data_IF_867856972038
#
_entry.id   IF_867856972038
#
_cell.length_a   1.000
_cell.length_b   1.000
_cell.length_c   1.000
_cell.angle_alpha   90.00
_cell.angle_beta   90.00
_cell.angle_gamma   90.00
#
_symmetry.space_group_name_H-M   'P 1'
#
loop_
_entity.id
_entity.type
_entity.pdbx_description
1 polymer ?
#
# COMPACT_ATOMS: atom_id res chain seq x y z
N UNK A 1 26.61 -0.04 -0.16
CA UNK A 1 26.14 0.46 -1.46
C UNK A 1 25.26 -0.53 -1.71
N UNK A 2 24.32 -1.40 -0.83
CA UNK A 2 23.59 -2.41 -1.01
C UNK A 2 22.11 -2.23 -1.12
N UNK A 3 22.10 -1.00 -0.63
CA UNK A 3 20.27 -0.18 -0.32
C UNK A 3 19.64 0.11 -1.54
N UNK A 4 20.39 0.53 -2.63
CA UNK A 4 19.95 1.26 -3.70
C UNK A 4 19.04 0.46 -4.38
N UNK A 5 19.51 -1.30 -4.45
CA UNK A 5 19.04 -2.15 -5.38
C UNK A 5 17.57 -3.13 -4.83
N UNK A 6 17.34 -3.01 -3.24
CA UNK A 6 15.92 -3.32 -2.66
C UNK A 6 14.91 -2.46 -2.90
N UNK A 7 14.69 -0.80 -2.86
CA UNK A 7 13.74 -0.01 -3.02
C UNK A 7 13.19 0.12 -4.15
N UNK A 8 13.86 -0.74 -5.03
CA UNK A 8 13.41 -1.12 -6.62
C UNK A 8 11.37 -1.04 -6.48
N UNK A 9 11.15 -2.03 -5.26
CA UNK A 9 9.65 -2.41 -4.96
C UNK A 9 8.83 -1.11 -4.03
N UNK A 10 7.64 -1.65 -3.95
CA UNK A 10 6.85 -1.32 -2.73
C UNK A 10 7.08 -2.33 -1.77
N UNK A 11 7.39 -1.67 -0.60
CA UNK A 11 6.88 -2.86 0.69
C UNK A 11 6.63 -1.65 1.56
N UNK A 12 5.28 -2.83 2.48
CA UNK A 12 4.67 -1.93 3.54
C UNK A 12 4.72 -2.69 5.01
N UNK A 13 5.16 -1.88 5.73
CA UNK A 13 5.56 -2.46 7.08
C UNK A 13 4.80 -2.09 8.27
N UNK A 14 4.53 -2.49 9.95
CA UNK A 14 4.15 -1.74 10.88
C UNK A 14 4.63 -1.97 11.91
N UNK A 15 4.46 -1.21 12.82
CA UNK A 15 5.26 -1.56 13.78
C UNK A 15 4.34 -2.78 14.26
N UNK A 16 4.77 -2.89 15.63
CA UNK A 16 4.78 -4.03 16.95
C UNK A 16 3.30 -3.77 16.99
N UNK A 17 2.69 -2.79 17.31
CA UNK A 17 1.12 -2.36 17.76
C UNK A 17 0.17 -1.87 16.40
N UNK A 18 0.46 -1.87 15.35
CA UNK A 18 -0.22 -1.86 13.94
C UNK A 18 -0.13 0.03 14.07
N UNK A 19 -0.04 0.43 14.87
CA UNK A 19 0.02 1.76 15.03
C UNK A 19 0.65 2.82 14.02
N UNK A 20 1.77 2.24 13.51
CA UNK A 20 2.24 3.04 12.29
C UNK A 20 2.02 2.03 11.50
N UNK A 21 2.49 2.80 10.18
CA UNK A 21 2.01 2.06 8.67
C UNK A 21 3.75 2.84 7.90
N UNK A 22 4.58 1.71 7.58
CA UNK A 22 5.79 2.44 7.08
C UNK A 22 5.42 1.81 5.68
N UNK A 23 5.61 3.19 4.57
CA UNK A 23 5.58 3.04 2.91
C UNK A 23 7.22 3.24 2.46
N UNK A 24 8.11 2.10 1.96
CA UNK A 24 9.30 1.82 1.25
C UNK A 24 8.89 1.54 -0.13
N UNK A 25 8.96 2.89 -0.99
CA UNK A 25 9.34 2.81 -2.30
C UNK A 25 10.12 3.40 -2.89
N UNK A 26 10.74 3.23 -4.26
CA UNK A 26 11.29 4.07 -5.16
C UNK A 26 10.78 4.83 -5.45
N UNK A 27 10.95 6.02 -6.02
CA UNK A 27 10.18 7.07 -6.82
C UNK A 27 8.85 6.82 -8.01
N UNK A 28 9.39 5.57 -8.78
CA UNK A 28 8.62 4.90 -9.81
C UNK A 28 7.65 4.48 -9.40
N UNK A 29 8.04 3.11 -7.94
CA UNK A 29 6.91 2.64 -7.34
C UNK A 29 6.34 3.85 -6.16
N UNK A 30 6.24 4.78 -6.34
CA UNK A 30 5.84 6.47 -5.40
C UNK A 30 4.73 6.40 -6.54
N UNK A 31 5.48 6.93 -7.55
CA UNK A 31 4.13 7.06 -8.88
C UNK A 31 2.98 6.24 -9.38
N UNK A 32 3.60 4.91 -9.08
CA UNK A 32 2.82 4.13 -9.51
C UNK A 32 1.78 3.87 -8.26
N UNK A 33 1.89 3.92 -6.87
CA UNK A 33 1.27 3.80 -6.01
C UNK A 33 0.40 4.73 -6.16
N UNK A 34 0.18 6.00 -6.46
CA UNK A 34 -0.42 7.70 -6.44
C UNK A 34 -1.06 7.11 -7.52
N UNK A 35 -0.85 6.48 -8.45
CA UNK A 35 -1.57 6.11 -9.98
C UNK A 35 -2.82 5.12 -9.52
N UNK A 36 -2.46 4.29 -8.43
CA UNK A 36 -3.57 3.47 -7.74
C UNK A 36 -4.52 3.87 -7.08
N UNK A 37 -3.95 4.95 -6.38
CA UNK A 37 -5.23 5.94 -5.46
C UNK A 37 -6.17 6.46 -6.52
N UNK A 38 -5.57 7.65 -7.34
CA UNK A 38 -6.33 8.08 -8.27
C UNK A 38 -7.15 7.02 -9.12
N UNK A 39 -6.83 6.18 -9.44
CA UNK A 39 -7.82 5.08 -9.67
C UNK A 39 -9.18 4.72 -9.13
N UNK A 40 -8.51 4.20 -7.73
CA UNK A 40 -9.75 4.27 -6.76
C UNK A 40 -10.52 5.02 -6.14
N UNK A 41 -10.36 6.70 -6.52
CA UNK A 41 -10.72 7.77 -6.31
C UNK A 41 -11.62 7.98 -7.74
N UNK A 42 -10.92 7.77 -9.09
CA UNK A 42 -12.01 7.78 -9.88
C UNK A 42 -13.16 6.80 -10.06
N UNK A 43 -13.12 5.58 -9.22
CA UNK A 43 -14.32 4.56 -9.40
C UNK A 43 -14.80 4.86 -8.31
N UNK A 44 -14.68 5.15 -7.09
CA UNK A 44 -15.53 6.07 -5.73
C UNK A 44 -16.46 7.09 -6.11
N UNK A 45 -16.19 7.60 -7.04
CA UNK A 45 -17.05 8.79 -7.59
C UNK A 45 -18.23 8.14 -8.62
N UNK A 46 -18.09 7.01 -8.86
CA UNK A 46 -19.56 5.93 -9.38
C UNK A 46 -20.11 4.76 -8.05
N UNK A 47 -21.34 4.85 -8.52
CA UNK A 47 -21.79 3.63 -7.81
C UNK A 47 -21.47 2.78 -7.65
N UNK A 48 -20.98 1.72 -6.15
CA UNK A 48 -20.11 0.85 -6.07
C UNK A 48 -19.58 0.38 -4.98
N UNK A 49 -18.57 -0.77 -4.97
CA UNK A 49 -17.26 -0.58 -3.96
C UNK A 49 -16.42 -0.09 -4.33
N UNK A 50 -15.95 0.78 -4.35
CA UNK A 50 -14.14 0.71 -5.06
C UNK A 50 -13.22 0.76 -4.02
N UNK A 51 -12.61 -0.55 -4.51
CA UNK A 51 -11.22 -0.85 -3.41
C UNK A 51 -10.25 -1.82 -4.29
N UNK A 52 -9.19 -1.75 -3.77
CA UNK A 52 -8.39 -2.28 -4.47
C UNK A 52 -7.06 -3.53 -3.37
N UNK A 53 -6.74 -4.54 -3.94
CA UNK A 53 -6.02 -5.13 -3.20
C UNK A 53 -4.55 -5.18 -3.34
N UNK A 54 -3.49 -4.50 -2.84
CA UNK A 54 -1.80 -4.97 -3.18
C UNK A 54 -1.44 -6.05 -1.87
N UNK A 55 -1.05 -7.10 -2.89
CA UNK A 55 -0.18 -8.45 -2.06
C UNK A 55 1.09 -8.67 -2.27
N UNK A 56 1.73 -9.29 -1.38
CA UNK A 56 2.91 -10.30 -1.32
C UNK A 56 2.76 -11.40 -2.26
N UNK A 57 3.80 -11.57 -2.55
CA UNK A 57 3.79 -13.37 -3.86
C UNK A 57 3.28 -14.30 -2.83
N UNK A 58 3.51 -14.36 -1.87
CA UNK A 58 2.84 -15.24 -0.33
C UNK A 58 1.94 -15.49 -0.45
N UNK A 59 1.01 -14.19 -0.93
CA UNK A 59 -0.68 -14.10 -0.63
C UNK A 59 -0.96 -13.86 -1.97
N UNK A 60 -0.08 -14.18 -3.13
CA UNK A 60 -0.90 -14.45 -4.61
C UNK A 60 -0.77 -12.94 -5.61
N UNK A 61 -0.30 -11.87 -4.89
CA UNK A 61 0.25 -10.76 -5.81
C UNK A 61 1.32 -10.62 -6.14
N UNK A 62 1.78 -9.30 -6.63
CA UNK A 62 2.97 -9.52 -7.00
C UNK A 62 3.58 -7.16 -6.94
N UNK A 63 2.60 -6.57 -5.89
CA UNK A 63 2.22 -5.11 -6.00
C UNK A 63 3.49 -5.14 -4.94
N UNK A 64 3.56 -5.78 -3.77
CA UNK A 64 3.94 -5.80 -2.47
C UNK A 64 5.21 -6.61 -2.20
N UNK A 65 6.69 -6.64 -1.90
CA UNK A 65 7.63 -7.61 -1.38
C UNK A 65 7.27 -7.76 0.02
N UNK A 66 7.71 -9.26 0.22
CA UNK A 66 7.87 -9.71 1.42
C UNK A 66 9.47 -9.75 2.27
N UNK A 67 10.50 -8.68 1.76
CA UNK A 67 11.38 -8.52 2.07
C UNK A 67 11.59 -7.45 2.75
N UNK A 68 11.89 -7.32 4.43
CA UNK A 68 12.05 -6.43 5.13
C UNK A 68 13.03 -4.74 5.05
N UNK A 69 12.58 -4.27 5.15
CA UNK A 69 13.82 -3.20 4.78
C UNK A 69 14.00 -2.22 6.44
N UNK A 70 13.18 -1.92 7.40
CA UNK A 70 12.89 -1.51 8.43
C UNK A 70 13.95 -2.49 9.53
N UNK A 71 14.24 -2.03 10.48
CA UNK A 71 14.78 -3.01 11.68
C UNK A 71 13.43 -4.28 12.13
N UNK A 72 14.22 -5.40 11.70
CA UNK A 72 13.38 -7.03 12.58
C UNK A 72 12.60 -6.89 13.81
N UNK A 73 13.63 -6.26 14.78
CA UNK A 73 13.11 -6.25 16.29
C UNK A 73 11.68 -5.66 16.35
N UNK A 74 11.61 -4.49 14.91
CA UNK A 74 10.41 -3.58 15.76
C UNK A 74 9.28 -3.20 14.42
N UNK A 75 9.60 -4.17 13.57
CA UNK A 75 8.74 -4.31 12.11
C UNK A 75 8.18 -5.60 11.71
N UNK A 76 7.39 -5.57 11.61
CA UNK A 76 6.68 -6.47 11.18
C UNK A 76 5.89 -6.19 8.78
N UNK A 77 6.50 -7.16 8.60
CA UNK A 77 6.01 -6.73 6.87
C UNK A 77 4.21 -7.23 7.16
N UNK A 78 3.72 -6.02 6.05
CA UNK A 78 2.50 -6.22 5.71
C UNK A 78 1.97 -6.88 4.34
N UNK A 79 1.89 -8.69 4.72
CA UNK A 79 1.46 -9.09 3.15
C UNK A 79 -0.21 -8.36 1.92
N UNK A 80 -0.95 -7.84 3.07
CA UNK A 80 -2.07 -7.88 2.10
C UNK A 80 -2.58 -6.46 2.96
N UNK A 81 -2.62 -5.35 2.20
CA UNK A 81 -3.22 -4.41 2.18
C UNK A 81 -4.30 -3.96 0.93
N UNK A 82 -5.41 -3.58 1.65
CA UNK A 82 -6.73 -3.39 1.30
C UNK A 82 -6.62 -1.54 1.33
N UNK A 83 -7.53 -1.07 -0.21
CA UNK A 83 -7.37 0.46 0.08
C UNK A 83 -8.89 0.35 -0.61
N UNK A 84 -9.87 1.26 -0.22
CA UNK A 84 -11.53 1.50 0.15
C UNK A 84 -11.16 2.67 -0.70
N UNK A 85 -11.89 3.47 -1.56
CA UNK A 85 -12.46 4.18 -2.39
C UNK A 85 -13.51 4.93 -1.66
N UNK A 86 -14.33 6.12 -0.86
CA UNK A 86 -15.91 6.18 -0.54
C UNK A 86 -16.02 7.60 -1.10
N UNK A 87 -17.06 7.37 -1.59
CA UNK A 87 -17.87 8.94 -1.74
C UNK A 87 -18.69 9.24 -0.38
N UNK A 88 -17.61 10.86 -0.02
CA UNK A 88 -18.93 11.38 1.13
C UNK A 88 -19.77 11.45 0.47
N UNK A 89 -21.11 11.04 0.63
CA UNK A 89 -22.68 11.82 0.63
C UNK A 89 -22.19 12.55 1.28
N UNK A 90 -22.25 14.05 1.25
CA UNK A 90 -22.86 15.19 1.76
C UNK A 90 -24.56 15.20 2.43
N UNK A 91 -24.75 14.72 3.17
CA UNK A 91 -26.28 14.11 3.99
C UNK A 91 -26.63 15.77 4.04
N UNK A 92 -27.17 16.32 3.11
CA UNK A 92 -27.83 18.04 3.12
C UNK A 92 -27.24 18.19 4.39
N UNK A 93 -26.50 19.07 4.92
CA UNK A 93 -27.09 19.94 6.05
C UNK A 93 -27.79 21.66 5.85
#
# INVERSE_FOLDING_TARGET
>A
MLYAKRVRMLTLEKDEKAEQVFIHASPEKLRWLASRLEAIAAQAEKPGNAHDHLMTEDWGGHELTNELIGNPESREIINHLVIYGHKIETTGI
#
